data_IF_912750769729
#
_entry.id   IF_912750769729
#
_cell.length_a   1.000
_cell.length_b   1.000
_cell.length_c   1.000
_cell.angle_alpha   90.00
_cell.angle_beta   90.00
_cell.angle_gamma   90.00
#
_symmetry.space_group_name_H-M   'P 1'
#
loop_
_entity.id
_entity.type
_entity.pdbx_description
1 polymer ?
#
# COMPACT_ATOMS: atom_id res chain seq x y z
N UNK A 1 -14.43 -11.76 6.78
CA UNK A 1 -13.48 -10.85 6.76
C UNK A 1 -12.58 -11.86 4.88
N UNK A 2 -12.72 -11.12 4.04
CA UNK A 2 -11.99 -11.44 3.06
C UNK A 2 -10.61 -11.05 2.46
N UNK A 3 -9.72 -12.18 1.73
CA UNK A 3 -8.65 -12.11 1.63
C UNK A 3 -8.55 -10.93 0.55
N UNK A 4 -7.67 -10.55 0.75
CA UNK A 4 -7.42 -9.37 -0.10
C UNK A 4 -5.82 -9.47 -0.97
N UNK A 5 -6.64 -9.25 -2.12
CA UNK A 5 -5.65 -9.84 -2.91
C UNK A 5 -4.32 -9.34 -3.67
N UNK A 6 -3.94 -9.09 -2.83
CA UNK A 6 -2.03 -9.19 -3.07
C UNK A 6 -1.66 -9.74 -4.10
N UNK A 7 -0.99 -8.70 -5.25
CA UNK A 7 -0.45 -9.73 -6.34
C UNK A 7 1.25 -10.14 -5.92
N UNK A 8 1.02 -11.10 -5.72
CA UNK A 8 2.39 -12.10 -5.69
C UNK A 8 2.61 -12.54 -6.75
N UNK A 9 3.10 -11.79 -8.30
CA UNK A 9 4.11 -12.34 -9.17
C UNK A 9 5.32 -11.65 -9.31
N UNK A 10 5.81 -12.53 -9.13
CA UNK A 10 7.54 -12.47 -9.47
C UNK A 10 7.87 -12.31 -10.92
N UNK A 11 6.78 -11.97 -11.43
CA UNK A 11 7.24 -12.05 -13.18
C UNK A 11 6.11 -11.06 -13.88
N UNK A 12 7.37 -10.33 -13.85
CA UNK A 12 7.25 -8.96 -15.32
C UNK A 12 6.36 -8.40 -15.67
N UNK A 13 5.39 -7.21 -14.87
CA UNK A 13 4.34 -6.52 -15.40
C UNK A 13 3.86 -5.46 -14.24
N UNK A 14 3.66 -4.24 -14.50
CA UNK A 14 3.28 -3.05 -14.13
C UNK A 14 2.13 -3.32 -13.37
N UNK A 15 1.97 -3.27 -11.57
CA UNK A 15 0.59 -3.87 -11.15
C UNK A 15 0.21 -2.43 -11.19
N UNK A 16 -1.16 -1.87 -11.14
CA UNK A 16 -1.90 -1.02 -11.19
C UNK A 16 -2.57 -0.58 -9.87
N UNK A 17 -2.98 0.09 -9.34
CA UNK A 17 -3.28 0.43 -7.96
C UNK A 17 -4.26 2.25 -8.23
N UNK A 18 -4.87 2.01 -6.90
CA UNK A 18 -6.20 3.02 -7.01
C UNK A 18 -5.23 4.13 -6.68
N UNK A 19 -5.27 5.37 -7.40
CA UNK A 19 -4.94 6.52 -7.01
C UNK A 19 -4.80 7.32 -5.40
N UNK A 20 -6.06 6.96 -5.17
CA UNK A 20 -6.50 7.13 -3.50
C UNK A 20 -6.15 6.60 -2.66
N UNK A 21 -5.86 5.68 -2.66
CA UNK A 21 -5.53 4.52 -1.33
C UNK A 21 -4.31 3.64 -1.72
N UNK A 22 -3.76 3.77 -3.23
CA UNK A 22 -2.60 2.67 -3.09
C UNK A 22 -3.14 1.18 -3.42
N UNK A 23 -4.60 0.78 -3.13
CA UNK A 23 -4.69 -0.64 -3.39
C UNK A 23 -4.52 -1.33 -4.25
N UNK A 24 -4.06 -2.14 -5.04
CA UNK A 24 -3.90 -2.97 -5.82
C UNK A 24 -5.26 -3.31 -6.60
N UNK A 25 -5.11 -2.87 -7.86
CA UNK A 25 -7.02 -3.01 -8.59
C UNK A 25 -6.71 -3.77 -9.63
N UNK A 26 -5.41 -4.01 -10.17
CA UNK A 26 -5.29 -5.12 -11.86
C UNK A 26 -3.51 -5.07 -12.06
N UNK A 27 -3.50 -5.57 -12.96
CA UNK A 27 -1.82 -5.63 -13.96
C UNK A 27 -1.80 -5.64 -15.17
N UNK A 28 -0.87 -5.01 -15.51
CA UNK A 28 -0.47 -5.17 -17.36
C UNK A 28 -1.20 -6.18 -18.14
N UNK A 29 -1.11 -7.00 -17.40
CA UNK A 29 -1.43 -8.34 -18.29
C UNK A 29 -2.92 -8.97 -18.12
N UNK A 30 -3.39 -8.00 -17.69
CA UNK A 30 -4.94 -8.33 -17.89
C UNK A 30 -5.47 -6.92 -18.67
N UNK A 31 -4.94 -6.66 -19.59
CA UNK A 31 -4.75 -5.41 -20.61
C UNK A 31 -5.37 -6.10 -21.76
N UNK A 32 -6.80 -5.34 -22.28
CA UNK A 32 -7.36 -5.38 -23.54
C UNK A 32 -6.89 -4.69 -24.39
N UNK A 33 -7.38 -3.89 -24.48
CA UNK A 33 -7.20 -2.40 -25.35
C UNK A 33 -7.14 -0.76 -24.13
N UNK A 34 -5.90 -0.06 -24.87
CA UNK A 34 -6.09 1.16 -24.43
C UNK A 34 -6.61 2.22 -25.05
N UNK A 35 -7.18 1.94 -26.08
CA UNK A 35 -7.82 2.79 -27.54
C UNK A 35 -9.42 3.34 -26.59
N UNK A 36 -9.98 3.47 -24.80
CA UNK A 36 -10.66 3.63 -24.60
C UNK A 36 -10.69 5.17 -24.01
N UNK A 37 -11.95 6.06 -23.44
CA UNK A 37 -12.04 7.27 -23.10
C UNK A 37 -13.22 7.28 -22.58
N UNK A 38 -13.00 7.88 -21.18
CA UNK A 38 -13.87 7.94 -19.86
C UNK A 38 -13.75 9.13 -19.47
N UNK A 39 -14.70 9.94 -18.49
CA UNK A 39 -15.35 11.47 -18.15
C UNK A 39 -13.95 12.30 -17.71
N UNK A 40 -12.73 11.83 -17.20
CA UNK A 40 -11.69 11.90 -16.84
C UNK A 40 -10.19 12.03 -18.04
N UNK A 41 -10.71 11.61 -19.14
CA UNK A 41 -9.49 11.75 -20.06
C UNK A 41 -9.69 10.07 -20.61
N UNK A 42 -8.48 9.86 -20.70
CA UNK A 42 -7.95 8.46 -21.40
C UNK A 42 -8.08 7.66 -20.49
N UNK A 43 -8.72 6.28 -20.84
CA UNK A 43 -8.77 4.92 -20.35
C UNK A 43 -8.21 3.68 -21.34
N UNK A 44 -8.43 2.39 -19.78
CA UNK A 44 -7.73 1.57 -20.27
C UNK A 44 -9.00 0.20 -20.01
N UNK A 45 -9.07 -0.83 -20.84
CA UNK A 45 -10.51 -1.80 -20.80
C UNK A 45 -9.14 -3.07 -20.46
N UNK A 46 -9.73 -3.67 -19.27
CA UNK A 46 -8.95 -4.43 -18.22
C UNK A 46 -10.09 -5.71 -18.53
N UNK A 47 -9.45 -7.21 -18.71
CA UNK A 47 -10.45 -8.23 -18.01
C UNK A 47 -10.43 -8.79 -17.06
N UNK A 48 -9.99 -8.47 -16.06
CA UNK A 48 -9.94 -8.17 -14.78
C UNK A 48 -9.51 -7.42 -13.82
N UNK A 49 -10.44 -6.93 -12.72
CA UNK A 49 -9.78 -5.85 -11.67
C UNK A 49 -10.25 -6.63 -10.42
N UNK A 50 -9.79 -6.32 -9.31
CA UNK A 50 -10.05 -6.71 -7.83
C UNK A 50 -9.85 -5.87 -7.06
N UNK A 51 -10.15 -5.78 -5.41
CA UNK A 51 -10.39 -4.86 -4.84
C UNK A 51 -11.24 -3.53 -5.23
N UNK A 52 -12.82 -4.50 -5.61
CA UNK A 52 -13.19 -3.28 -6.66
C UNK A 52 -14.99 -3.19 -5.96
N UNK A 53 -15.56 -2.57 -5.93
CA UNK A 53 -17.22 -2.73 -5.87
C UNK A 53 -18.18 -2.15 -6.54
N UNK A 54 -19.00 -2.95 -7.54
CA UNK A 54 -20.03 -2.28 -8.56
C UNK A 54 -21.15 -1.61 -7.62
N UNK A 55 -21.49 -0.63 -8.48
CA UNK A 55 -22.68 0.23 -8.30
C UNK A 55 -24.03 -0.32 -9.08
N UNK A 56 -24.78 0.26 -8.90
CA UNK A 56 -25.92 -0.33 -9.54
C UNK A 56 -26.12 0.27 -10.93
N UNK A 57 -26.65 -1.24 -11.56
CA UNK A 57 -26.99 -1.33 -13.07
C UNK A 57 -27.47 -0.04 -14.44
N UNK A 58 -26.79 0.57 -14.75
CA UNK A 58 -27.65 1.47 -15.59
C UNK A 58 -27.29 1.54 -16.78
N UNK A 59 -28.26 1.50 -17.87
CA UNK A 59 -28.27 2.26 -19.21
C UNK A 59 -27.28 3.14 -19.86
N UNK A 60 -26.21 2.86 -20.57
CA UNK A 60 -25.87 3.89 -20.85
C UNK A 60 -25.55 3.97 -22.65
N UNK A 61 -25.44 5.29 -23.17
CA UNK A 61 -25.21 5.12 -24.49
C UNK A 61 -23.91 5.79 -25.17
N UNK A 62 -23.19 5.01 -25.87
CA UNK A 62 -21.86 5.52 -26.70
C UNK A 62 -21.80 5.29 -28.09
N UNK A 63 -20.86 5.51 -28.09
CA UNK A 63 -20.34 5.65 -29.71
C UNK A 63 -20.61 4.78 -30.39
N UNK A 64 -20.47 3.20 -29.68
CA UNK A 64 -20.61 1.52 -30.52
C UNK A 64 -21.97 1.41 -29.69
N UNK A 65 -22.84 2.19 -29.40
CA UNK A 65 -24.23 1.83 -29.28
C UNK A 65 -24.63 1.38 -27.79
N UNK A 66 -25.79 1.11 -27.37
CA UNK A 66 -26.30 1.14 -26.12
C UNK A 66 -25.63 0.12 -25.17
N UNK A 67 -25.23 0.10 -24.35
CA UNK A 67 -24.90 -0.89 -23.20
C UNK A 67 -25.44 -0.68 -22.01
N UNK A 68 -25.39 -1.89 -21.00
CA UNK A 68 -26.24 -2.06 -19.47
C UNK A 68 -24.82 -2.24 -18.87
N UNK A 69 -24.18 -1.39 -18.13
CA UNK A 69 -22.94 -0.69 -17.01
C UNK A 69 -23.56 -0.36 -15.75
N UNK A 70 -21.85 -0.96 -15.06
CA UNK A 70 -21.94 -0.72 -13.30
C UNK A 70 -21.01 0.02 -13.88
N UNK A 71 -21.28 1.15 -12.11
CA UNK A 71 -19.78 1.88 -12.29
C UNK A 71 -19.16 1.23 -11.19
N UNK A 72 -17.60 1.25 -10.89
CA UNK A 72 -16.45 0.48 -10.50
C UNK A 72 -15.88 1.58 -9.36
N UNK A 73 -16.12 1.08 -8.20
CA UNK A 73 -15.38 1.84 -7.09
C UNK A 73 -14.23 1.01 -6.21
N UNK A 74 -13.85 1.65 -6.01
CA UNK A 74 -12.37 1.26 -4.77
C UNK A 74 -12.82 0.82 -3.75
N UNK A 75 -13.00 -0.56 -3.34
CA UNK A 75 -13.91 -1.13 -1.95
C UNK A 75 -12.71 -0.22 -0.57
N UNK A 76 -11.71 -0.54 -0.87
CA UNK A 76 -10.78 0.04 0.44
C UNK A 76 -11.11 1.51 0.71
N UNK A 77 -10.43 2.21 -0.50
CA UNK A 77 -11.60 3.68 -0.32
C UNK A 77 -12.66 3.94 0.14
N UNK A 78 -13.59 3.11 0.06
CA UNK A 78 -15.27 3.26 0.79
C UNK A 78 -14.75 2.97 2.21
N UNK A 79 -14.28 1.96 2.65
CA UNK A 79 -14.10 1.23 3.72
C UNK A 79 -13.29 2.55 4.91
N UNK A 80 -12.21 3.27 4.12
CA UNK A 80 -11.63 4.02 5.11
C UNK A 80 -12.25 5.56 5.13
N UNK A 81 -12.86 5.97 4.28
CA UNK A 81 -14.14 6.89 4.28
C UNK A 81 -15.16 6.49 5.01
N UNK A 82 -15.72 5.30 5.13
CA UNK A 82 -16.71 5.24 6.32
C UNK A 82 -15.74 5.70 7.91
N UNK A 83 -15.07 5.39 7.62
CA UNK A 83 -14.19 5.32 9.17
C UNK A 83 -13.86 6.92 9.38
N UNK A 84 -13.70 7.58 8.55
CA UNK A 84 -12.76 9.12 8.68
C UNK A 84 -13.86 10.64 8.36
N UNK A 85 -15.25 10.10 7.76
CA UNK A 85 -15.88 10.78 6.91
C UNK A 85 -16.62 11.56 8.09
N UNK A 86 -17.35 11.12 9.07
CA UNK A 86 -17.80 11.38 10.18
C UNK A 86 -17.31 13.13 10.28
N UNK A 87 -15.95 13.44 10.37
CA UNK A 87 -15.55 14.53 11.13
C UNK A 87 -14.77 15.35 10.04
N UNK A 88 -15.35 15.44 8.83
CA UNK A 88 -15.17 16.74 7.78
C UNK A 88 -16.30 16.59 6.68
N UNK A 89 -17.09 16.02 6.24
CA UNK A 89 -17.77 15.83 5.18
C UNK A 89 -17.23 15.48 4.09
N UNK A 90 -15.85 15.52 3.54
CA UNK A 90 -15.69 14.86 2.21
C UNK A 90 -15.52 13.38 2.06
N UNK A 91 -16.51 13.07 1.25
CA UNK A 91 -16.87 11.74 0.54
C UNK A 91 -16.48 11.65 -0.43
N UNK A 92 -14.95 11.04 -0.44
CA UNK A 92 -14.56 11.11 -1.65
C UNK A 92 -14.67 9.73 -2.53
N UNK A 93 -15.98 9.24 -2.37
CA UNK A 93 -15.97 8.20 -3.31
C UNK A 93 -15.73 7.99 -4.81
N UNK A 94 -14.61 8.49 -5.30
CA UNK A 94 -14.27 8.23 -6.77
C UNK A 94 -14.41 7.31 -7.30
N UNK A 95 -15.15 6.99 -8.11
CA UNK A 95 -15.76 5.91 -9.21
C UNK A 95 -14.11 5.99 -9.89
N UNK A 96 -14.09 4.61 -10.71
CA UNK A 96 -12.48 4.26 -10.76
C UNK A 96 -13.04 4.08 -12.47
N UNK A 97 -14.00 4.22 -13.34
CA UNK A 97 -14.78 3.83 -13.99
C UNK A 97 -15.55 3.02 -14.56
N UNK A 98 -16.07 1.96 -15.15
CA UNK A 98 -17.22 1.08 -15.03
C UNK A 98 -16.59 -0.50 -15.77
N UNK A 99 -18.03 -1.74 -15.61
CA UNK A 99 -17.46 -2.34 -16.29
C UNK A 99 -19.04 -2.62 -17.25
N UNK A 100 -18.51 -3.53 -18.10
CA UNK A 100 -19.80 -3.91 -18.81
C UNK A 100 -20.36 -4.85 -18.95
N UNK A 101 -21.90 -5.05 -18.42
CA UNK A 101 -22.60 -5.87 -18.10
C UNK A 101 -23.23 -6.75 -19.49
N UNK A 102 -23.40 -5.78 -20.30
CA UNK A 102 -24.23 -6.41 -21.51
C UNK A 102 -23.89 -5.49 -22.59
N UNK A 103 -23.95 -6.07 -23.72
CA UNK A 103 -23.87 -5.05 -25.20
C UNK A 103 -24.87 -5.36 -26.17
N UNK A 104 -26.05 -4.35 -26.61
CA UNK A 104 -27.38 -4.65 -27.32
C UNK A 104 -26.80 -5.29 -28.99
N UNK A 105 -25.82 -4.68 -29.26
CA UNK A 105 -25.13 -4.95 -30.54
C UNK A 105 -23.83 -5.99 -30.65
N UNK A 106 -24.48 -6.97 -31.56
CA UNK A 106 -23.38 -8.50 -31.11
C UNK A 106 -21.88 -8.33 -30.93
N UNK A 107 -21.40 -7.05 -32.34
CA UNK A 107 -20.29 -6.58 -32.61
C UNK A 107 -19.22 -6.09 -31.19
N UNK A 108 -20.05 -6.02 -30.25
CA UNK A 108 -19.71 -4.87 -29.17
C UNK A 108 -19.92 -6.48 -28.04
N UNK A 109 -20.19 -7.17 -28.00
CA UNK A 109 -19.92 -8.51 -26.75
C UNK A 109 -18.83 -8.56 -26.52
N UNK A 110 -17.49 -8.33 -26.79
CA UNK A 110 -16.33 -8.76 -26.61
C UNK A 110 -15.87 -7.62 -25.32
N UNK A 111 -16.85 -7.04 -24.99
CA UNK A 111 -16.77 -5.88 -24.21
C UNK A 111 -17.19 -7.00 -22.38
N UNK A 112 -18.05 -7.26 -22.86
CA UNK A 112 -19.06 -7.99 -21.51
C UNK A 112 -18.28 -8.97 -20.41
N UNK A 113 -18.12 -8.18 -19.37
CA UNK A 113 -17.37 -8.42 -18.21
C UNK A 113 -16.42 -8.05 -18.08
N UNK A 114 -15.33 -7.38 -19.56
CA UNK A 114 -14.62 -6.45 -19.14
C UNK A 114 -14.75 -5.32 -18.13
N UNK A 115 -13.77 -4.59 -17.63
CA UNK A 115 -13.72 -3.65 -16.39
C UNK A 115 -13.15 -2.05 -17.41
N UNK A 116 -13.50 -0.82 -17.28
CA UNK A 116 -12.76 0.35 -18.02
C UNK A 116 -12.37 0.90 -16.37
N UNK A 117 -10.89 1.40 -16.86
CA UNK A 117 -10.54 2.18 -15.52
C UNK A 117 -9.92 3.19 -16.36
N UNK A 118 -10.24 4.38 -15.50
CA UNK A 118 -9.71 5.65 -16.41
C UNK A 118 -8.38 6.13 -15.51
N UNK A 119 -7.11 6.39 -16.61
CA UNK A 119 -6.39 6.59 -16.60
C UNK A 119 -5.74 7.58 -15.24
N UNK A 120 -6.62 8.43 -15.37
CA UNK A 120 -6.61 9.54 -14.06
C UNK A 120 -6.33 9.42 -12.55
N UNK A 121 -7.46 7.95 -12.35
CA UNK A 121 -7.61 7.70 -11.40
C UNK A 121 -6.91 6.67 -10.84
N UNK A 122 -6.11 5.50 -11.37
CA UNK A 122 -5.14 4.64 -11.19
C UNK A 122 -4.08 5.27 -11.21
N UNK A 123 -2.54 4.23 -10.67
CA UNK A 123 -1.67 4.33 -10.76
C UNK A 123 -0.66 3.53 -10.90
N UNK A 124 0.59 3.38 -11.55
CA UNK A 124 1.47 2.36 -11.20
C UNK A 124 2.07 2.26 -10.17
N UNK A 125 1.93 1.12 -9.05
CA UNK A 125 2.65 0.43 -8.09
C UNK A 125 3.46 0.15 -8.46
N UNK A 126 4.85 0.69 -8.19
CA UNK A 126 6.00 0.26 -8.23
C UNK A 126 6.41 -0.55 -6.83
N UNK A 127 7.29 -1.27 -6.63
CA UNK A 127 7.83 -2.10 -5.87
C UNK A 127 9.12 -2.24 -6.35
N UNK A 128 9.69 -1.22 -5.17
CA UNK A 128 11.47 -0.75 -5.65
C UNK A 128 11.66 -2.36 -4.84
N UNK A 129 12.52 -3.13 -5.39
CA UNK A 129 12.84 -4.49 -5.18
C UNK A 129 14.60 -3.26 -4.88
N UNK A 130 14.56 -3.08 -3.63
CA UNK A 130 16.43 -2.30 -3.34
C UNK A 130 16.94 -3.83 -3.18
N UNK A 131 17.80 -4.48 -3.94
CA UNK A 131 18.39 -5.58 -3.33
C UNK A 131 19.19 -5.13 -2.82
N UNK A 132 19.26 -6.40 -1.30
CA UNK A 132 19.96 -5.64 0.04
C UNK A 132 21.27 -5.84 -0.12
N UNK A 133 21.60 -6.32 -1.00
CA UNK A 133 23.37 -6.77 -1.35
C UNK A 133 24.26 -5.57 -2.32
N UNK A 134 23.61 -4.58 -2.99
CA UNK A 134 24.07 -4.01 -4.07
C UNK A 134 24.99 -2.25 -3.76
N UNK A 135 25.33 -2.92 -2.18
CA UNK A 135 26.23 -1.37 -1.64
C UNK A 135 27.55 -1.85 -1.02
N UNK A 136 28.40 -2.73 -1.27
CA UNK A 136 29.78 -2.86 -0.66
C UNK A 136 31.27 -2.95 -1.91
N UNK A 137 31.46 -1.75 -2.77
CA UNK A 137 32.80 -1.52 -3.17
C UNK A 137 32.51 0.00 -3.76
N UNK A 138 33.24 0.92 -2.71
CA UNK A 138 33.76 1.94 -2.84
C UNK A 138 33.89 3.10 -1.93
N UNK A 139 34.50 2.64 -0.62
CA UNK A 139 35.16 3.78 0.32
C UNK A 139 36.71 3.96 -0.04
N UNK A 140 37.46 5.17 -0.23
CA UNK A 140 38.52 5.19 -0.31
C UNK A 140 39.73 4.91 1.05
N UNK A 141 40.94 4.72 0.86
CA UNK A 141 41.25 3.99 2.26
C UNK A 141 41.95 5.37 3.07
N UNK A 142 40.92 5.36 4.72
CA UNK A 142 41.92 6.17 5.23
C UNK A 142 42.42 5.77 6.76
N UNK A 143 43.39 5.06 6.46
CA UNK A 143 44.43 4.76 7.39
C UNK A 143 45.11 5.83 8.21
N UNK A 144 45.45 6.98 8.77
CA UNK A 144 46.54 7.42 9.63
C UNK A 144 46.89 6.51 10.35
N UNK A 145 48.86 6.57 10.64
CA UNK A 145 49.68 5.37 11.10
C UNK A 145 49.25 5.64 13.03
N UNK A 146 49.05 4.55 13.16
CA UNK A 146 49.75 4.13 15.04
C UNK A 146 51.25 3.93 15.07
N UNK A 147 51.52 4.85 15.78
CA UNK A 147 52.60 4.42 16.17
C UNK A 147 52.86 3.44 16.80
N UNK A 148 53.99 2.10 16.99
CA UNK A 148 54.10 1.67 17.51
C UNK A 148 54.61 1.67 18.99
N UNK A 149 53.73 1.90 20.38
CA UNK A 149 54.47 1.88 21.06
C UNK A 149 54.83 0.48 22.15
N UNK A 150 56.06 -0.04 22.43
CA UNK A 150 56.69 -1.33 23.10
C UNK A 150 55.62 -1.99 23.98
N UNK A 151 55.39 -3.40 24.65
CA UNK A 151 55.32 -3.93 25.61
C UNK A 151 56.45 -3.75 27.23
N UNK A 152 55.62 -3.36 27.92
CA UNK A 152 56.57 -4.37 29.10
C UNK A 152 55.39 -5.06 29.99
N UNK A 153 55.76 -6.08 30.60
CA UNK A 153 55.32 -6.67 31.34
C UNK A 153 55.68 -7.07 33.01
N UNK A 154 54.66 -7.43 34.05
CA UNK A 154 54.87 -8.01 34.94
C UNK A 154 54.98 -7.45 36.20
N UNK A 155 54.25 -8.04 37.24
CA UNK A 155 54.55 -8.67 38.50
C UNK A 155 53.91 -7.31 39.93
N UNK A 156 53.30 -7.96 40.69
CA UNK A 156 53.06 -7.29 41.85
C UNK A 156 52.09 -7.25 42.89
N UNK A 157 52.20 -8.08 44.13
CA UNK A 157 51.00 -8.56 45.09
C UNK A 157 50.75 -7.31 46.02
N UNK A 158 49.63 -7.30 46.03
CA UNK A 158 49.07 -7.51 47.80
C UNK A 158 47.86 -6.62 47.89
N UNK A 159 46.87 -7.81 48.51
CA UNK A 159 45.95 -7.70 49.88
C UNK A 159 45.08 -6.85 50.76
N UNK A 160 44.24 -6.79 49.98
CA UNK A 160 43.28 -5.98 52.05
C UNK A 160 41.68 -6.27 51.46
N UNK A 161 41.33 -6.95 52.05
CA UNK A 161 39.86 -7.14 53.35
C UNK A 161 38.77 -6.47 53.38
N UNK A 162 37.19 -7.61 53.36
CA UNK A 162 36.39 -7.46 53.62
C UNK A 162 35.68 -5.82 54.26
N UNK A 163 34.51 -5.68 54.07
CA UNK A 163 33.31 -5.87 55.32
C UNK A 163 32.02 -5.43 54.41
N UNK A 164 31.18 -6.20 55.52
CA UNK A 164 29.81 -6.78 54.70
C UNK A 164 28.84 -5.18 55.16
N UNK A 165 27.33 -5.73 56.12
CA UNK A 165 26.08 -4.93 55.95
C UNK A 165 25.59 -3.87 55.00
N UNK A 166 24.39 -3.79 54.78
CA UNK A 166 23.13 -4.45 55.49
C UNK A 166 22.05 -2.94 56.20
N UNK A 167 20.93 -3.07 55.76
CA UNK A 167 19.59 -2.23 56.20
C UNK A 167 19.94 -1.09 55.85
N UNK A 168 18.17 -0.76 55.30
CA UNK A 168 16.90 -0.94 55.97
C UNK A 168 16.05 -0.08 55.67
N UNK A 169 15.24 0.18 54.96
CA UNK A 169 13.24 0.64 55.31
C UNK A 169 13.41 2.15 55.59
N UNK A 170 12.38 3.17 54.91
CA UNK A 170 10.98 3.34 55.59
C UNK A 170 10.40 4.31 54.23
N UNK A 171 8.87 3.73 54.43
CA UNK A 171 7.58 4.06 54.66
C UNK A 171 7.31 5.64 54.51
N UNK A 172 5.96 6.23 54.10
CA UNK A 172 4.89 5.74 53.91
C UNK A 172 3.88 7.00 52.85
N UNK A 173 3.05 6.49 52.60
CA UNK A 173 1.35 5.97 53.29
C UNK A 173 0.74 7.33 52.93
N UNK A 174 -0.83 7.07 52.41
CA UNK A 174 -1.86 7.79 52.43
C UNK A 174 -2.39 8.38 50.86
N UNK A 175 -3.61 8.39 50.37
CA UNK A 175 -5.19 8.21 50.58
C UNK A 175 -5.79 9.53 51.03
N UNK A 176 -6.40 9.84 49.60
CA UNK A 176 -7.58 10.63 50.38
C UNK A 176 -8.81 10.47 48.85
N UNK A 177 -9.77 10.13 49.33
CA UNK A 177 -10.84 10.07 48.77
C UNK A 177 -11.45 11.21 48.61
N UNK A 178 -12.82 11.59 47.85
CA UNK A 178 -14.53 11.93 47.90
C UNK A 178 -14.91 12.39 46.72
N UNK A 179 -15.94 11.79 46.83
CA UNK A 179 -17.05 12.06 46.09
C UNK A 179 -18.03 13.88 45.90
N UNK A 180 -18.13 14.35 44.95
CA UNK A 180 -19.82 14.57 44.98
C UNK A 180 -20.30 13.97 43.40
#
# INVERSE_FOLDING_TARGET
MGRKFVCFTEVRGESVGCAGCRTYITCEKEITSTAFTGSTGSATLFKKAWNIYHGDMGKREMTTGVHMVRDVHCSNCRLIFSVFSAKNGRFFQKKLGWMYEFALVPSQTYKEGQVILENALVVPLQREVVDPISENDKRPPTTPPIETARHRTSSGMSSRTNSESSTSSHSSSSDFHRKH
#
